data_IF_940029027968
#
_entry.id   IF_940029027968
#
_cell.length_a   1.000
_cell.length_b   1.000
_cell.length_c   1.000
_cell.angle_alpha   90.00
_cell.angle_beta   90.00
_cell.angle_gamma   90.00
#
_symmetry.space_group_name_H-M   'P 1'
#
loop_
_entity.id
_entity.type
_entity.pdbx_description
1 polymer ?
#
# COMPACT_ATOMS: atom_id res chain seq x y z
N UNK A 1 -3.52 1.48 -33.25
CA UNK A 1 -3.92 -0.35 -33.51
C UNK A 1 -3.14 -1.32 -33.32
N UNK A 2 -3.29 -1.64 -32.21
CA UNK A 2 -2.47 -3.04 -31.45
C UNK A 2 -0.65 -3.11 -31.49
N UNK A 3 -0.51 -1.94 -31.01
CA UNK A 3 1.35 -1.74 -30.65
C UNK A 3 1.36 -2.27 -29.25
N UNK A 4 2.15 -3.54 -28.86
CA UNK A 4 2.82 -3.54 -27.77
C UNK A 4 3.92 -3.08 -27.51
N UNK A 5 4.04 -1.56 -26.76
CA UNK A 5 4.99 -0.56 -26.49
C UNK A 5 5.85 -1.09 -25.17
N UNK A 6 7.39 -1.36 -25.43
CA UNK A 6 7.75 -1.45 -23.68
C UNK A 6 8.86 0.16 -24.06
N UNK A 7 8.31 0.74 -22.87
CA UNK A 7 9.07 1.91 -23.14
C UNK A 7 9.89 2.10 -21.35
N UNK A 8 11.29 2.57 -22.16
CA UNK A 8 12.17 2.81 -20.68
C UNK A 8 12.85 4.09 -20.58
N UNK A 9 11.75 4.82 -19.40
CA UNK A 9 11.94 6.13 -19.59
C UNK A 9 13.44 6.09 -19.05
N UNK A 10 13.98 6.75 -19.62
CA UNK A 10 15.79 7.25 -19.31
C UNK A 10 15.73 8.84 -18.97
N UNK A 11 16.73 9.28 -18.28
CA UNK A 11 17.19 11.12 -17.94
C UNK A 11 17.84 10.84 -19.29
N UNK A 12 17.82 11.56 -20.56
CA UNK A 12 18.49 11.72 -22.01
C UNK A 12 19.26 12.15 -22.31
N UNK A 13 19.57 12.22 -23.27
CA UNK A 13 20.91 12.77 -24.20
C UNK A 13 21.91 11.54 -23.91
N UNK A 14 21.60 10.65 -24.40
CA UNK A 14 22.83 9.54 -24.38
C UNK A 14 23.37 9.04 -22.61
N UNK A 15 23.04 9.45 -21.92
CA UNK A 15 24.11 10.24 -20.75
C UNK A 15 23.68 10.93 -19.51
N UNK A 16 23.08 10.56 -18.59
CA UNK A 16 22.91 11.39 -17.71
C UNK A 16 24.86 11.40 -16.77
N UNK A 17 25.37 12.18 -17.28
CA UNK A 17 27.08 12.25 -16.52
C UNK A 17 27.10 11.52 -15.48
N UNK A 18 25.87 11.09 -14.38
CA UNK A 18 25.71 10.99 -12.85
C UNK A 18 25.12 9.83 -12.47
N UNK A 19 24.07 9.56 -13.65
CA UNK A 19 23.67 8.02 -13.48
C UNK A 19 23.94 6.97 -13.93
N UNK A 20 25.41 6.14 -12.99
CA UNK A 20 25.86 4.95 -13.05
C UNK A 20 24.66 3.66 -14.05
N UNK A 21 23.60 3.80 -13.38
CA UNK A 21 22.46 2.46 -13.75
C UNK A 21 21.92 2.74 -15.09
N UNK A 22 21.74 3.66 -15.75
CA UNK A 22 21.24 3.89 -16.71
C UNK A 22 22.05 3.72 -18.10
N UNK A 23 23.41 4.34 -18.01
CA UNK A 23 24.65 3.88 -18.55
C UNK A 23 25.14 2.75 -19.04
N UNK A 24 24.67 1.49 -17.71
CA UNK A 24 25.23 0.10 -17.38
C UNK A 24 24.05 -0.74 -18.22
N UNK A 25 22.87 0.26 -18.33
CA UNK A 25 21.29 -0.38 -18.97
C UNK A 25 21.24 -0.68 -20.34
N UNK A 26 21.81 0.79 -20.90
CA UNK A 26 21.61 1.21 -22.06
C UNK A 26 22.08 0.14 -23.57
N UNK A 27 23.24 -0.70 -22.80
CA UNK A 27 24.48 -1.57 -24.14
C UNK A 27 23.14 -2.74 -23.99
N UNK A 28 22.53 -3.25 -23.28
CA UNK A 28 21.72 -4.48 -22.39
C UNK A 28 20.43 -3.98 -23.50
N UNK A 29 19.90 -3.24 -23.46
CA UNK A 29 18.47 -2.29 -23.81
C UNK A 29 18.39 -2.37 -25.22
N UNK A 30 19.82 -1.59 -25.90
CA UNK A 30 19.85 -1.88 -27.82
C UNK A 30 19.93 -3.47 -28.10
N UNK A 31 20.65 -4.14 -26.95
CA UNK A 31 20.88 -5.50 -27.11
C UNK A 31 19.87 -6.30 -27.51
N UNK A 32 18.88 -5.81 -26.14
CA UNK A 32 17.53 -6.49 -26.22
C UNK A 32 16.43 -6.07 -27.60
N UNK A 33 16.56 -4.70 -27.86
CA UNK A 33 15.78 -4.55 -28.92
C UNK A 33 16.36 -4.73 -30.05
N UNK A 34 17.37 -5.07 -30.32
CA UNK A 34 17.62 -5.57 -31.68
C UNK A 34 17.91 -7.23 -31.52
N UNK A 35 17.85 -8.25 -30.84
CA UNK A 35 17.17 -9.67 -30.89
C UNK A 35 15.73 -9.42 -31.13
N UNK A 36 14.56 -8.49 -30.58
CA UNK A 36 13.38 -8.85 -31.16
C UNK A 36 13.49 -8.39 -32.13
N UNK A 37 14.20 -7.37 -33.07
CA UNK A 37 14.00 -6.75 -34.14
C UNK A 37 14.42 -8.07 -35.23
N UNK A 38 15.47 -9.10 -34.73
CA UNK A 38 16.07 -9.93 -35.70
C UNK A 38 15.22 -10.93 -35.81
N UNK A 39 14.47 -11.64 -35.06
CA UNK A 39 13.24 -12.63 -34.42
C UNK A 39 12.09 -11.75 -34.98
N UNK A 40 11.54 -10.64 -35.28
CA UNK A 40 10.24 -10.34 -36.62
C UNK A 40 9.57 -9.87 -35.71
N UNK A 41 9.80 -9.55 -34.23
CA UNK A 41 8.61 -9.36 -33.07
C UNK A 41 7.99 -7.95 -33.42
N UNK A 42 6.64 -8.03 -32.52
CA UNK A 42 5.80 -7.10 -32.71
C UNK A 42 6.14 -5.68 -31.65
N UNK A 43 6.76 -6.59 -30.77
CA UNK A 43 7.63 -5.65 -29.44
C UNK A 43 8.20 -4.36 -30.13
N UNK A 44 8.03 -3.22 -29.58
CA UNK A 44 9.25 -2.25 -29.56
C UNK A 44 9.85 -1.67 -28.51
N UNK A 45 10.95 -1.58 -28.06
CA UNK A 45 11.73 -0.97 -27.11
C UNK A 45 11.95 0.53 -27.91
N UNK A 46 11.68 1.43 -26.68
CA UNK A 46 11.14 3.03 -26.55
C UNK A 46 11.89 3.32 -25.61
N UNK A 47 13.01 4.42 -25.61
CA UNK A 47 13.13 5.83 -25.02
C UNK A 47 12.62 6.59 -24.94
N UNK A 48 12.50 7.57 -23.06
CA UNK A 48 12.03 9.13 -23.24
C UNK A 48 13.47 9.57 -22.18
N UNK A 49 13.37 10.60 -22.70
CA UNK A 49 14.43 11.24 -21.90
C UNK A 49 13.47 12.15 -21.12
N UNK A 50 13.69 11.98 -19.55
CA UNK A 50 12.38 12.27 -18.33
C UNK A 50 13.21 14.01 -17.98
N UNK A 51 14.59 14.22 -18.15
CA UNK A 51 14.75 15.77 -18.37
C UNK A 51 13.99 16.53 -19.26
N UNK A 52 13.94 15.98 -20.82
CA UNK A 52 13.27 16.99 -21.67
C UNK A 52 11.58 16.87 -21.42
N UNK A 53 11.19 15.72 -20.89
CA UNK A 53 9.81 15.41 -20.63
C UNK A 53 9.55 14.80 -19.51
N UNK A 54 9.81 15.90 -18.92
CA UNK A 54 9.15 16.22 -17.43
C UNK A 54 7.70 15.92 -16.60
N UNK A 55 7.10 16.26 -18.00
CA UNK A 55 5.23 16.05 -17.50
C UNK A 55 4.90 14.74 -18.02
N UNK A 56 5.91 14.13 -19.33
CA UNK A 56 5.54 12.49 -19.25
C UNK A 56 5.73 11.59 -18.44
N UNK A 57 6.92 12.10 -17.49
CA UNK A 57 7.71 11.40 -16.71
C UNK A 57 6.78 11.38 -14.87
N UNK A 58 6.08 12.82 -14.94
CA UNK A 58 5.73 12.98 -13.71
C UNK A 58 4.18 12.36 -14.04
N UNK A 59 3.34 12.18 -15.23
CA UNK A 59 2.25 11.61 -15.48
C UNK A 59 2.68 9.92 -14.73
N UNK A 60 3.42 9.40 -15.39
CA UNK A 60 3.31 8.24 -15.33
C UNK A 60 4.35 7.77 -13.97
N UNK A 61 4.31 8.86 -12.85
CA UNK A 61 4.78 8.53 -11.81
C UNK A 61 6.31 8.32 -11.20
N UNK A 62 7.21 8.67 -12.75
CA UNK A 62 8.96 8.00 -12.22
C UNK A 62 9.35 8.70 -11.16
N UNK A 63 9.74 8.27 -9.94
CA UNK A 63 10.52 8.94 -8.99
C UNK A 63 12.13 8.35 -9.16
N UNK A 64 12.41 7.92 -10.19
CA UNK A 64 13.96 7.43 -10.20
C UNK A 64 13.99 6.89 -11.28
N UNK A 65 15.62 6.87 -11.61
CA UNK A 65 16.14 6.27 -13.00
C UNK A 65 16.91 5.24 -12.65
N UNK A 66 16.91 3.67 -13.71
CA UNK A 66 16.20 4.30 -14.77
C UNK A 66 14.97 3.64 -14.39
N UNK A 67 13.59 4.10 -15.19
CA UNK A 67 12.33 3.19 -14.63
C UNK A 67 11.74 2.55 -15.90
N UNK A 68 11.52 1.42 -15.98
CA UNK A 68 10.76 0.92 -17.22
C UNK A 68 9.69 0.32 -17.13
N UNK A 69 8.46 0.82 -17.98
CA UNK A 69 7.22 0.03 -17.94
C UNK A 69 7.06 -0.23 -19.11
N UNK A 70 6.14 -1.32 -19.23
CA UNK A 70 5.28 -2.20 -19.94
C UNK A 70 3.94 -1.04 -20.47
N UNK A 71 3.84 -1.34 -21.90
CA UNK A 71 2.55 -0.71 -22.34
C UNK A 71 1.60 -1.23 -23.26
N UNK A 72 0.97 -2.27 -22.55
CA UNK A 72 0.43 -3.65 -23.43
C UNK A 72 -0.77 -2.66 -24.30
N UNK A 73 -0.94 -2.92 -25.75
CA UNK A 73 -2.20 -2.51 -26.72
C UNK A 73 -2.43 -0.78 -26.46
N UNK A 74 -1.16 -0.15 -25.78
CA UNK A 74 -1.75 1.37 -25.89
C UNK A 74 -2.78 1.87 -24.43
N UNK A 75 -2.63 0.77 -23.52
CA UNK A 75 -3.33 1.11 -22.41
C UNK A 75 -2.18 2.18 -21.62
N UNK A 76 -2.25 3.17 -21.21
CA UNK A 76 -2.03 4.31 -20.25
C UNK A 76 -2.29 4.04 -19.03
N UNK A 77 -3.70 4.10 -18.74
CA UNK A 77 -3.69 3.69 -17.86
C UNK A 77 -3.48 2.52 -16.43
N UNK A 78 -2.71 1.74 -16.81
CA UNK A 78 -2.24 0.85 -15.74
C UNK A 78 -0.85 -0.20 -16.40
N UNK A 79 0.19 0.73 -16.67
CA UNK A 79 1.78 0.39 -17.35
C UNK A 79 2.27 -0.27 -16.04
N UNK A 80 2.60 -1.46 -16.82
CA UNK A 80 3.25 -2.62 -15.68
C UNK A 80 4.70 -2.19 -15.52
N UNK A 81 5.18 -1.90 -14.58
CA UNK A 81 6.53 -1.50 -14.02
C UNK A 81 7.76 -3.03 -14.16
N UNK A 82 8.64 -3.06 -14.86
CA UNK A 82 9.52 -3.87 -14.86
C UNK A 82 10.83 -4.22 -13.67
N UNK A 83 10.67 -4.71 -13.07
CA UNK A 83 11.13 -4.68 -11.96
C UNK A 83 12.60 -6.34 -11.97
N UNK A 84 12.84 -6.92 -12.96
CA UNK A 84 13.46 -8.15 -13.43
C UNK A 84 15.26 -7.42 -13.81
N UNK A 85 15.72 -8.69 -14.19
CA UNK A 85 17.31 -8.37 -14.38
C UNK A 85 17.66 -7.50 -15.65
N UNK A 86 18.69 -6.28 -15.44
CA UNK A 86 19.00 -5.21 -16.36
C UNK A 86 19.70 -6.37 -17.43
N UNK A 87 19.84 -7.46 -17.77
CA UNK A 87 20.59 -8.11 -19.09
C UNK A 87 19.93 -8.11 -20.38
N UNK A 88 20.01 -8.20 -21.56
CA UNK A 88 19.32 -8.01 -22.53
C UNK A 88 18.31 -9.76 -22.68
N UNK A 89 18.83 -10.94 -22.01
CA UNK A 89 18.26 -11.69 -22.33
C UNK A 89 17.14 -12.09 -21.10
N UNK A 90 17.25 -10.89 -19.73
CA UNK A 90 16.14 -11.12 -18.95
C UNK A 90 15.09 -10.30 -19.47
N UNK A 91 15.26 -8.91 -19.94
CA UNK A 91 14.44 -7.89 -21.02
C UNK A 91 13.50 -9.06 -21.68
N UNK A 92 14.52 -9.60 -22.82
CA UNK A 92 13.61 -10.44 -23.89
C UNK A 92 12.85 -11.46 -22.73
N UNK A 93 13.25 -12.24 -21.95
CA UNK A 93 12.28 -13.02 -21.79
C UNK A 93 10.91 -12.81 -21.06
N UNK A 94 11.56 -11.58 -20.20
CA UNK A 94 10.37 -10.93 -19.45
C UNK A 94 8.96 -10.76 -20.29
N UNK A 95 9.41 -9.71 -21.52
CA UNK A 95 8.89 -9.42 -22.85
C UNK A 95 7.75 -10.99 -23.40
N UNK A 96 8.46 -11.89 -23.73
CA UNK A 96 8.07 -13.05 -24.48
C UNK A 96 7.05 -13.48 -23.58
N UNK A 97 7.39 -13.72 -22.09
CA UNK A 97 6.53 -14.48 -20.48
C UNK A 97 4.96 -13.10 -21.13
N UNK A 98 4.69 -11.94 -21.21
CA UNK A 98 3.78 -11.09 -21.18
C UNK A 98 2.95 -11.00 -22.52
N UNK A 99 3.93 -11.17 -23.53
CA UNK A 99 3.31 -10.87 -25.44
C UNK A 99 2.91 -12.33 -26.04
N UNK A 100 2.87 -13.54 -25.19
CA UNK A 100 2.87 -14.64 -25.56
C UNK A 100 1.80 -14.99 -25.50
N UNK A 101 1.10 -16.28 -25.76
CA UNK A 101 -0.30 -16.54 -25.95
C UNK A 101 -0.49 -16.33 -24.20
N UNK A 102 -2.12 -15.58 -23.84
CA UNK A 102 -2.15 -15.26 -22.63
C UNK A 102 -2.19 -16.94 -21.86
N UNK A 103 -2.71 -18.04 -22.69
CA UNK A 103 -3.19 -19.35 -22.12
C UNK A 103 -2.23 -20.16 -22.60
N UNK A 104 -1.11 -21.14 -22.13
CA UNK A 104 -0.79 -22.17 -23.00
C UNK A 104 -1.38 -23.27 -23.11
N UNK A 105 -1.65 -23.44 -24.74
CA UNK A 105 -1.89 -24.54 -24.83
C UNK A 105 -1.93 -26.30 -24.31
N UNK A 106 -2.68 -27.09 -23.67
CA UNK A 106 -2.20 -28.01 -23.10
C UNK A 106 -3.02 -29.35 -23.65
N UNK A 107 -2.13 -29.95 -24.56
CA UNK A 107 -2.53 -31.26 -25.20
C UNK A 107 -2.73 -32.86 -25.07
N UNK A 108 -1.82 -32.93 -23.15
CA UNK A 108 -1.15 -34.22 -22.01
C UNK A 108 -1.43 -34.05 -20.89
N UNK A 109 -1.43 -35.10 -20.41
CA UNK A 109 -2.26 -35.30 -19.20
C UNK A 109 -0.53 -34.82 -18.14
N UNK A 110 0.70 -35.13 -18.77
CA UNK A 110 2.35 -34.80 -18.47
C UNK A 110 2.33 -33.16 -17.93
N UNK A 111 1.81 -32.86 -18.94
CA UNK A 111 1.74 -31.26 -18.99
C UNK A 111 1.18 -30.20 -18.32
N UNK A 112 -0.02 -30.64 -17.96
CA UNK A 112 -1.34 -30.10 -17.42
C UNK A 112 -0.75 -30.84 -15.57
N UNK A 113 -0.04 -31.58 -15.75
CA UNK A 113 0.61 -31.84 -14.30
C UNK A 113 1.66 -31.00 -13.85
N UNK A 114 2.61 -30.91 -15.07
CA UNK A 114 3.81 -30.11 -14.67
C UNK A 114 3.65 -28.34 -14.64
N UNK A 115 2.75 -27.92 -15.38
CA UNK A 115 1.58 -26.86 -15.10
C UNK A 115 1.58 -26.29 -13.85
N UNK A 116 0.41 -27.46 -12.88
CA UNK A 116 -0.18 -26.97 -11.75
C UNK A 116 0.78 -27.67 -11.16
N UNK A 117 1.67 -28.17 -10.89
CA UNK A 117 3.24 -27.97 -10.21
C UNK A 117 3.98 -27.19 -9.89
N UNK A 118 3.92 -26.32 -11.39
CA UNK A 118 5.24 -25.21 -11.25
C UNK A 118 4.66 -23.99 -10.71
N UNK A 119 3.66 -23.59 -10.24
CA UNK A 119 2.81 -22.83 -9.63
C UNK A 119 2.43 -23.00 -8.23
N UNK A 120 1.70 -21.93 -6.76
CA UNK A 120 1.04 -22.26 -6.31
C UNK A 120 -0.46 -22.31 -6.46
N UNK A 121 -0.89 -21.35 -7.97
CA UNK A 121 -1.73 -21.06 -8.21
C UNK A 121 -2.30 -21.08 -9.65
N UNK A 122 -2.88 -21.93 -10.58
CA UNK A 122 -2.96 -22.27 -11.83
C UNK A 122 -4.33 -21.88 -12.09
N UNK A 123 -4.97 -21.32 -13.57
CA UNK A 123 -5.74 -21.42 -14.28
C UNK A 123 -6.33 -22.07 -15.52
N UNK A 124 -6.46 -23.60 -15.46
CA UNK A 124 -6.93 -24.00 -16.71
C UNK A 124 -8.75 -24.00 -17.44
N UNK A 125 -8.81 -23.45 -18.22
CA UNK A 125 -10.25 -23.25 -19.44
C UNK A 125 -10.17 -24.65 -19.72
N UNK A 126 -10.83 -25.35 -19.97
CA UNK A 126 -11.82 -26.98 -20.74
C UNK A 126 -12.45 -25.96 -21.99
N UNK A 127 -12.17 -25.96 -22.58
CA UNK A 127 -13.20 -25.67 -23.94
C UNK A 127 -13.15 -26.85 -25.26
N UNK A 128 -13.86 -27.32 -25.66
CA UNK A 128 -14.21 -28.06 -26.73
C UNK A 128 -14.07 -26.75 -28.20
N UNK A 129 -14.46 -26.22 -28.52
CA UNK A 129 -14.16 -25.14 -29.51
C UNK A 129 -13.22 -24.06 -28.75
N UNK A 130 -11.97 -24.20 -29.01
CA UNK A 130 -10.77 -22.95 -28.68
C UNK A 130 -10.95 -21.85 -29.40
N UNK A 131 -11.79 -21.70 -30.74
CA UNK A 131 -12.05 -20.23 -31.28
C UNK A 131 -13.72 -19.82 -30.69
N UNK A 132 -14.18 -20.44 -30.21
CA UNK A 132 -15.62 -19.66 -29.50
C UNK A 132 -15.13 -18.47 -29.12
N UNK A 133 -16.60 -18.59 -28.49
CA UNK A 133 -17.19 -16.98 -28.02
C UNK A 133 -16.41 -16.96 -26.42
N UNK A 134 -16.46 -18.27 -25.76
CA UNK A 134 -16.35 -18.40 -24.48
C UNK A 134 -14.71 -18.60 -24.08
N UNK A 135 -13.85 -19.22 -25.45
CA UNK A 135 -12.62 -19.11 -25.28
C UNK A 135 -11.91 -18.06 -25.58
N UNK A 136 -12.85 -17.32 -26.20
CA UNK A 136 -11.91 -15.57 -26.43
C UNK A 136 -12.35 -14.84 -24.93
N UNK A 137 -13.21 -15.15 -24.43
CA UNK A 137 -13.61 -14.06 -22.82
C UNK A 137 -12.32 -15.29 -22.21
N UNK A 138 -12.19 -16.12 -21.88
CA UNK A 138 -11.20 -17.05 -21.25
C UNK A 138 -9.88 -16.12 -21.70
N UNK A 139 -9.67 -16.24 -22.44
CA UNK A 139 -8.23 -15.68 -23.03
C UNK A 139 -8.31 -14.19 -22.93
N UNK A 140 -9.11 -13.19 -22.90
CA UNK A 140 -9.34 -11.47 -22.67
C UNK A 140 -8.98 -11.44 -20.71
N UNK A 141 -9.93 -12.31 -20.05
CA UNK A 141 -9.52 -12.32 -18.82
C UNK A 141 -7.93 -12.85 -18.43
N UNK A 142 -7.49 -14.04 -19.25
CA UNK A 142 -6.05 -14.10 -18.79
C UNK A 142 -5.01 -13.56 -18.45
N UNK A 143 -5.69 -12.66 -19.80
CA UNK A 143 -4.95 -11.08 -20.77
C UNK A 143 -4.39 -9.94 -19.36
N UNK A 144 -5.47 -10.51 -18.73
CA UNK A 144 -5.63 -8.99 -17.51
C UNK A 144 -5.20 -10.01 -16.07
N UNK A 145 -4.39 -11.04 -15.89
CA UNK A 145 -4.18 -11.21 -14.79
C UNK A 145 -2.90 -11.81 -15.12
N UNK A 146 -1.87 -11.16 -14.54
CA UNK A 146 0.21 -11.11 -14.83
C UNK A 146 0.64 -12.28 -13.92
N UNK A 147 -0.47 -12.41 -12.96
CA UNK A 147 0.01 -13.02 -11.39
C UNK A 147 -0.14 -14.85 -11.43
N UNK A 148 -0.94 -15.00 -12.13
CA UNK A 148 -1.33 -16.67 -11.97
C UNK A 148 -1.11 -16.92 -13.47
N UNK A 149 -0.47 -18.52 -13.83
CA UNK A 149 -0.22 -19.19 -15.18
C UNK A 149 -1.54 -19.45 -15.55
N UNK A 150 -2.25 -19.26 -16.95
CA UNK A 150 -3.41 -19.89 -17.45
C UNK A 150 -3.05 -21.02 -18.27
N UNK A 151 -3.92 -21.95 -19.07
CA UNK A 151 -3.61 -22.58 -19.80
C UNK A 151 -5.06 -22.72 -20.61
N UNK A 152 -5.14 -23.62 -21.93
CA UNK A 152 -6.38 -24.01 -22.32
C UNK A 152 -6.31 -25.12 -22.87
N UNK A 153 -7.20 -25.93 -23.21
CA UNK A 153 -7.42 -27.26 -23.09
C UNK A 153 -8.62 -27.69 -23.97
N UNK A 154 -8.88 -28.64 -25.14
CA UNK A 154 -9.99 -29.18 -25.78
C UNK A 154 -9.94 -30.83 -25.83
N UNK A 155 -8.87 -31.40 -25.23
CA UNK A 155 -8.62 -32.71 -25.46
C UNK A 155 -9.35 -33.30 -24.24
N UNK A 156 -9.75 -34.62 -24.74
CA UNK A 156 -11.37 -35.27 -24.24
C UNK A 156 -10.60 -35.67 -22.69
N UNK A 157 -9.31 -36.26 -23.06
CA UNK A 157 -8.28 -36.94 -21.74
C UNK A 157 -8.01 -36.12 -20.59
N UNK A 158 -7.62 -34.92 -21.10
CA UNK A 158 -7.71 -33.89 -19.61
C UNK A 158 -9.27 -33.59 -19.37
N UNK A 159 -10.25 -33.63 -20.22
CA UNK A 159 -12.13 -33.11 -19.56
C UNK A 159 -12.04 -34.37 -18.39
N UNK A 160 -11.45 -35.66 -19.29
CA UNK A 160 -12.12 -36.72 -18.44
C UNK A 160 -11.18 -36.64 -17.51
N UNK A 161 -10.09 -36.25 -16.86
CA UNK A 161 -8.92 -36.75 -16.02
C UNK A 161 -9.26 -35.53 -14.74
N UNK A 162 -9.88 -34.53 -15.19
CA UNK A 162 -10.22 -33.29 -14.36
C UNK A 162 -11.58 -33.34 -14.00
N UNK A 163 -12.56 -35.03 -14.39
CA UNK A 163 -13.76 -34.55 -13.97
C UNK A 163 -15.04 -33.04 -14.57
N UNK A 164 -14.48 -33.06 -16.13
CA UNK A 164 -14.79 -31.86 -16.82
C UNK A 164 -15.83 -32.49 -17.72
N UNK A 165 -17.17 -32.10 -17.54
CA UNK A 165 -18.05 -33.03 -18.58
C UNK A 165 -18.58 -31.79 -19.64
N UNK A 166 -18.20 -30.44 -19.72
CA UNK A 166 -18.73 -29.27 -19.76
C UNK A 166 -17.53 -28.27 -20.27
N UNK A 167 -17.59 -27.89 -21.09
CA UNK A 167 -16.76 -26.49 -21.00
C UNK A 167 -16.55 -25.58 -19.74
N UNK A 168 -15.61 -25.06 -19.42
CA UNK A 168 -15.65 -24.47 -18.58
C UNK A 168 -14.38 -24.14 -17.85
N UNK A 169 -13.76 -23.85 -16.42
CA UNK A 169 -12.77 -22.84 -16.04
C UNK A 169 -12.50 -23.39 -15.15
N UNK A 170 -10.94 -23.90 -14.13
CA UNK A 170 -10.67 -24.51 -12.88
C UNK A 170 -9.69 -23.95 -12.58
N UNK A 171 -9.93 -23.38 -11.30
CA UNK A 171 -8.13 -23.00 -10.68
C UNK A 171 -7.59 -24.07 -9.99
N UNK A 172 -6.77 -24.09 -10.02
CA UNK A 172 -5.82 -24.98 -8.66
C UNK A 172 -5.36 -24.40 -7.98
N UNK A 173 -4.89 -24.95 -6.48
CA UNK A 173 -4.24 -24.61 -5.84
C UNK A 173 -3.44 -25.53 -4.94
N UNK A 174 -2.15 -24.81 -4.40
CA UNK A 174 -1.69 -25.46 -3.21
C UNK A 174 -2.05 -25.62 -1.60
N UNK A 175 -2.57 -24.74 -1.62
CA UNK A 175 -3.66 -24.90 -0.32
C UNK A 175 -5.20 -24.79 -0.34
N UNK A 176 -5.69 -24.76 0.95
CA UNK A 176 -7.20 -24.91 1.06
C UNK A 176 -7.97 -26.39 0.46
N UNK A 177 -8.98 -26.29 0.00
CA UNK A 177 -9.83 -26.75 -0.75
C UNK A 177 -8.57 -27.70 -2.32
N UNK A 178 -7.60 -27.00 -2.79
CA UNK A 178 -6.73 -27.28 -3.98
C UNK A 178 -7.59 -27.11 -5.25
N UNK A 179 -8.93 -26.54 -5.33
CA UNK A 179 -9.66 -26.66 -6.18
C UNK A 179 -10.36 -25.64 -5.98
N UNK A 180 -10.92 -24.50 -6.84
CA UNK A 180 -12.37 -23.90 -7.62
C UNK A 180 -13.03 -24.19 -9.01
N UNK A 181 -14.24 -24.29 -8.74
CA UNK A 181 -14.43 -24.76 -10.55
C UNK A 181 -15.56 -23.19 -10.38
N UNK A 182 -14.90 -22.47 -11.90
CA UNK A 182 -15.98 -21.60 -12.13
C UNK A 182 -17.49 -21.82 -12.03
N UNK A 183 -18.40 -21.13 -11.79
CA UNK A 183 -19.78 -21.24 -11.83
C UNK A 183 -20.45 -19.75 -12.06
N UNK A 184 -21.70 -19.67 -12.76
CA UNK A 184 -21.89 -18.45 -13.23
C UNK A 184 -22.04 -18.12 -14.38
N UNK A 185 -22.31 -16.70 -15.15
CA UNK A 185 -22.43 -16.39 -16.55
C UNK A 185 -21.22 -16.01 -16.60
N UNK A 186 -20.65 -16.46 -18.15
CA UNK A 186 -19.09 -16.33 -18.18
C UNK A 186 -19.09 -15.25 -19.04
N UNK A 187 -18.65 -13.83 -17.96
CA UNK A 187 -18.10 -12.96 -18.37
C UNK A 187 -16.63 -12.54 -18.31
N UNK A 188 -16.08 -11.13 -18.62
CA UNK A 188 -14.30 -11.19 -18.46
C UNK A 188 -14.48 -10.77 -17.31
N UNK A 189 -14.97 -9.94 -16.54
CA UNK A 189 -15.39 -9.29 -15.05
C UNK A 189 -15.66 -10.58 -14.20
N UNK A 190 -16.56 -11.49 -14.35
CA UNK A 190 -16.77 -12.37 -13.32
C UNK A 190 -15.64 -13.40 -13.55
N UNK A 191 -14.83 -13.80 -14.46
CA UNK A 191 -13.73 -14.63 -14.62
C UNK A 191 -12.47 -14.34 -13.69
N UNK A 192 -12.51 -12.59 -13.94
CA UNK A 192 -11.33 -11.64 -13.25
C UNK A 192 -11.63 -11.96 -11.81
N UNK A 193 -12.91 -11.83 -11.05
CA UNK A 193 -13.21 -11.57 -9.82
C UNK A 193 -13.33 -13.31 -9.42
N UNK A 194 -13.73 -14.30 -9.79
CA UNK A 194 -13.08 -15.70 -9.61
C UNK A 194 -12.15 -15.79 -9.43
N UNK A 195 -11.01 -15.93 -10.37
CA UNK A 195 -9.29 -15.79 -10.29
C UNK A 195 -9.03 -15.27 -8.54
N UNK A 196 -9.39 -13.74 -8.66
CA UNK A 196 -9.29 -12.70 -7.65
C UNK A 196 -9.41 -12.98 -6.10
N UNK A 197 -10.89 -14.08 -6.26
CA UNK A 197 -11.52 -13.92 -5.07
C UNK A 197 -10.78 -15.51 -4.41
N UNK A 198 -10.03 -16.66 -5.61
CA UNK A 198 -9.44 -18.00 -5.17
C UNK A 198 -8.14 -18.18 -5.55
N UNK A 199 -7.18 -17.05 -5.47
CA UNK A 199 -5.60 -17.22 -5.73
C UNK A 199 -5.18 -16.87 -4.60
N UNK A 200 -6.29 -16.46 -3.48
CA UNK A 200 -5.03 -16.31 -2.19
C UNK A 200 -5.40 -16.92 -1.75
N UNK A 201 -4.47 -17.99 -0.52
CA UNK A 201 -4.99 -18.42 0.98
C UNK A 201 -5.97 -17.98 1.53
N UNK A 202 -6.70 -18.64 2.15
CA UNK A 202 -7.67 -18.60 3.53
C UNK A 202 -7.19 -17.67 4.53
N UNK A 203 -6.33 -18.11 5.06
CA UNK A 203 -5.14 -17.56 5.84
C UNK A 203 -3.33 -17.27 5.71
N UNK A 204 -3.27 -16.11 4.97
CA UNK A 204 -1.72 -15.61 4.46
C UNK A 204 -0.67 -15.64 5.73
N UNK A 205 0.24 -16.09 5.53
CA UNK A 205 1.47 -15.75 6.64
C UNK A 205 2.14 -14.03 6.36
N UNK A 206 2.57 -13.45 7.26
CA UNK A 206 2.87 -12.00 6.86
C UNK A 206 4.22 -12.38 6.94
N UNK A 207 4.98 -11.80 5.82
CA UNK A 207 6.32 -12.55 5.36
C UNK A 207 6.78 -10.88 4.63
N UNK A 208 8.24 -10.76 4.05
CA UNK A 208 8.61 -9.86 3.15
C UNK A 208 7.88 -9.80 1.93
N UNK A 209 7.58 -11.49 1.43
CA UNK A 209 7.37 -11.76 0.63
C UNK A 209 5.87 -11.69 0.10
N UNK A 210 5.06 -11.89 1.35
CA UNK A 210 3.39 -11.81 1.08
C UNK A 210 2.65 -10.16 1.11
N UNK A 211 3.98 -9.13 2.13
CA UNK A 211 3.61 -8.19 2.22
C UNK A 211 3.28 -6.95 1.43
N UNK A 212 3.40 -7.21 0.17
CA UNK A 212 3.09 -6.33 -1.27
C UNK A 212 2.09 -6.56 -1.61
N UNK A 213 1.58 -8.01 -1.41
CA UNK A 213 0.23 -8.77 -2.00
C UNK A 213 -0.95 -8.50 -1.28
N UNK A 214 -0.54 -8.13 0.15
CA UNK A 214 -1.33 -8.31 1.86
C UNK A 214 -1.74 -6.85 1.37
N UNK A 215 -0.83 -6.09 1.06
CA UNK A 215 -1.17 -4.00 0.64
C UNK A 215 -1.87 -3.50 0.01
N UNK A 216 -0.84 -4.30 -1.44
CA UNK A 216 -1.63 -4.33 -2.86
C UNK A 216 -3.18 -4.42 -3.11
N UNK A 217 -3.52 -5.37 -2.34
CA UNK A 217 -4.62 -6.28 -2.23
C UNK A 217 -5.88 -5.11 -2.66
N UNK A 218 -7.06 -5.62 -3.55
CA UNK A 218 -8.44 -4.50 -3.19
C UNK A 218 -9.22 -4.88 -2.00
N UNK A 219 -9.24 -5.41 -0.89
CA UNK A 219 -9.26 -5.66 0.63
C UNK A 219 -8.57 -4.66 1.49
N UNK A 220 -9.20 -3.75 2.12
CA UNK A 220 -9.07 -3.02 2.82
C UNK A 220 -9.04 -3.21 4.46
N UNK A 221 -10.18 -4.41 4.57
CA UNK A 221 -9.81 -4.61 6.08
C UNK A 221 -8.95 -5.97 6.68
N UNK A 222 -8.47 -5.76 7.26
CA UNK A 222 -7.32 -6.83 7.84
C UNK A 222 -7.91 -7.40 9.30
N UNK A 223 -7.63 -8.64 9.43
CA UNK A 223 -7.36 -9.32 10.82
C UNK A 223 -6.73 -10.05 10.96
N UNK A 224 -5.74 -9.27 11.92
CA UNK A 224 -4.03 -10.45 12.26
C UNK A 224 -4.32 -11.31 13.13
N UNK A 225 -3.58 -12.09 13.24
CA UNK A 225 -2.99 -13.21 14.35
C UNK A 225 -1.95 -13.36 14.97
N UNK A 226 -1.77 -12.57 15.67
CA UNK A 226 -0.13 -12.30 15.99
C UNK A 226 0.12 -13.83 16.75
N UNK A 227 1.18 -14.75 16.44
CA UNK A 227 0.91 -16.02 16.36
C UNK A 227 2.50 -16.52 16.68
N UNK A 228 3.25 -16.90 17.98
CA UNK A 228 4.57 -17.46 17.85
C UNK A 228 4.40 -18.82 17.22
N UNK A 229 5.24 -19.41 16.30
CA UNK A 229 5.19 -20.55 15.64
C UNK A 229 5.83 -21.34 17.12
N UNK A 230 6.81 -21.14 17.94
CA UNK A 230 7.51 -22.21 19.11
C UNK A 230 6.34 -22.42 20.27
N UNK A 231 4.66 -21.66 20.15
CA UNK A 231 3.87 -22.01 21.00
C UNK A 231 3.13 -23.33 20.55
N UNK A 232 2.68 -24.17 21.44
CA UNK A 232 2.27 -25.30 22.08
C UNK A 232 0.95 -25.43 21.90
N UNK A 233 0.18 -24.14 21.74
CA UNK A 233 -1.07 -24.16 20.96
C UNK A 233 -1.06 -23.02 19.84
N UNK A 234 -0.07 -23.01 18.44
CA UNK A 234 0.34 -22.98 17.34
C UNK A 234 -1.19 -23.85 16.31
N UNK A 235 -1.13 -24.60 16.41
CA UNK A 235 -1.49 -25.39 15.35
C UNK A 235 -3.40 -25.29 15.41
N UNK A 236 -3.77 -25.36 16.72
CA UNK A 236 -5.07 -25.48 17.51
C UNK A 236 -5.24 -23.52 16.98
N UNK A 237 -4.81 -22.97 17.23
CA UNK A 237 -5.02 -21.37 17.10
C UNK A 237 -4.97 -21.13 15.69
N UNK A 238 -4.72 -21.40 15.26
CA UNK A 238 -3.95 -21.32 13.56
C UNK A 238 -5.23 -21.93 13.21
N UNK A 239 -5.69 -23.20 13.00
CA UNK A 239 -7.00 -23.74 12.43
C UNK A 239 -8.21 -22.98 12.91
N UNK A 240 -8.00 -22.70 14.64
CA UNK A 240 -9.56 -21.62 14.99
C UNK A 240 -9.72 -20.49 14.36
N UNK A 241 -8.54 -19.84 13.14
CA UNK A 241 -8.27 -18.76 12.97
C UNK A 241 -8.68 -18.97 11.47
N UNK A 242 -8.46 -19.99 10.88
CA UNK A 242 -8.25 -20.41 9.53
C UNK A 242 -10.04 -20.77 9.13
N UNK A 243 -10.85 -21.66 10.14
CA UNK A 243 -11.90 -21.75 10.26
C UNK A 243 -13.14 -20.59 10.27
N UNK A 244 -12.22 -19.65 11.54
CA UNK A 244 -13.16 -18.41 11.01
C UNK A 244 -13.85 -17.72 9.88
N UNK A 245 -12.41 -17.64 9.24
CA UNK A 245 -11.90 -17.02 7.62
C UNK A 245 -12.75 -17.42 6.81
N UNK A 246 -12.88 -18.49 6.54
CA UNK A 246 -14.13 -19.25 5.93
C UNK A 246 -15.50 -18.43 5.69
N UNK A 247 -16.21 -17.69 6.57
CA UNK A 247 -17.03 -16.94 6.60
C UNK A 247 -16.62 -15.69 6.10
N UNK A 248 -16.00 -14.89 5.72
CA UNK A 248 -15.67 -13.68 5.95
C UNK A 248 -14.62 -13.28 4.26
N UNK A 249 -14.52 -14.26 3.38
CA UNK A 249 -14.02 -14.44 2.06
C UNK A 249 -14.12 -13.30 1.47
N UNK A 250 -13.52 -12.48 0.94
CA UNK A 250 -13.79 -10.83 0.15
C UNK A 250 -14.30 -10.28 0.45
N UNK A 251 -14.25 -10.12 2.23
CA UNK A 251 -14.81 -9.04 2.93
C UNK A 251 -13.60 -8.68 3.85
N UNK A 252 -13.07 -10.04 4.60
CA UNK A 252 -11.97 -9.55 5.51
C UNK A 252 -11.07 -10.35 5.42
N UNK A 253 -9.30 -10.00 5.16
CA UNK A 253 -8.42 -10.41 4.87
C UNK A 253 -7.87 -10.83 6.21
N UNK A 254 -7.75 -12.37 6.41
CA UNK A 254 -7.00 -12.63 7.67
C UNK A 254 -5.47 -12.88 7.66
N UNK A 255 -4.95 -12.94 8.28
CA UNK A 255 -3.46 -12.81 8.35
C UNK A 255 -2.97 -13.11 9.58
N UNK A 256 -1.95 -14.38 9.59
CA UNK A 256 -0.85 -14.34 11.05
C UNK A 256 0.43 -13.94 10.61
N UNK A 257 0.75 -13.78 11.71
CA UNK A 257 2.33 -13.06 11.83
C UNK A 257 2.95 -13.62 12.59
N UNK A 258 4.10 -14.61 12.74
CA UNK A 258 4.91 -14.90 13.75
C UNK A 258 5.78 -13.53 14.80
N UNK A 259 5.00 -13.52 15.98
CA UNK A 259 5.68 -12.60 16.77
C UNK A 259 7.19 -12.84 17.19
N UNK A 260 7.84 -14.05 17.37
CA UNK A 260 9.22 -14.13 17.69
C UNK A 260 10.10 -13.95 16.43
N UNK A 261 10.00 -13.38 15.13
CA UNK A 261 10.42 -13.49 14.16
C UNK A 261 10.58 -11.91 14.50
N UNK A 262 12.61 -11.61 14.66
CA UNK A 262 12.29 -9.65 14.72
C UNK A 262 12.39 -8.95 13.84
N UNK A 263 12.34 -9.27 12.46
CA UNK A 263 11.67 -7.94 11.71
C UNK A 263 10.24 -7.74 11.89
N UNK A 264 9.57 -8.89 12.28
CA UNK A 264 7.92 -8.43 12.34
C UNK A 264 7.94 -7.28 13.77
N UNK A 265 9.07 -7.02 14.84
CA UNK A 265 8.88 -6.72 15.97
C UNK A 265 8.19 -5.39 15.77
N UNK A 266 8.69 -4.49 14.65
CA UNK A 266 8.10 -2.86 14.15
C UNK A 266 5.93 -3.13 13.80
N UNK A 267 5.58 -4.44 13.47
CA UNK A 267 4.55 -4.38 12.90
C UNK A 267 3.85 -4.67 14.79
N UNK A 268 4.19 -5.58 15.76
CA UNK A 268 3.97 -5.89 17.30
C UNK A 268 3.93 -4.38 17.34
N UNK A 269 4.85 -3.58 17.52
CA UNK A 269 4.95 -2.08 18.27
C UNK A 269 4.27 -1.05 17.21
N UNK A 270 3.73 -1.13 15.90
CA UNK A 270 2.53 -0.42 15.68
C UNK A 270 0.85 -0.95 16.20
N UNK A 271 0.88 -2.20 16.36
CA UNK A 271 0.12 -2.78 16.88
C UNK A 271 -0.64 -2.52 18.79
N UNK A 272 0.63 -1.91 19.21
CA UNK A 272 0.89 -1.56 21.18
C UNK A 272 0.81 -2.95 21.50
N UNK A 273 1.87 -3.86 20.98
CA UNK A 273 1.64 -5.36 21.07
C UNK A 273 3.16 -5.66 21.89
N UNK A 274 3.40 -5.96 23.11
CA UNK A 274 4.56 -7.16 23.49
C UNK A 274 4.81 -8.35 22.86
N UNK A 275 5.80 -8.85 23.13
CA UNK A 275 5.94 -10.56 22.74
C UNK A 275 5.27 -11.32 23.45
N UNK A 276 5.25 -10.86 24.75
CA UNK A 276 4.39 -11.72 25.76
C UNK A 276 2.65 -11.64 25.85
N UNK A 277 2.45 -10.84 25.38
CA UNK A 277 1.01 -10.28 25.33
C UNK A 277 0.93 -11.25 23.96
N UNK A 278 1.15 -11.98 23.11
CA UNK A 278 0.72 -12.91 22.02
C UNK A 278 0.75 -14.54 23.10
N UNK A 279 -0.21 -15.46 22.34
CA UNK A 279 -0.95 -15.20 20.69
C UNK A 279 -1.97 -13.95 21.08
N UNK A 280 -2.07 -13.29 20.53
CA UNK A 280 -3.78 -11.86 19.89
C UNK A 280 -3.84 -11.58 18.80
N UNK A 281 -5.29 -10.81 18.88
CA UNK A 281 -6.07 -10.57 17.55
C UNK A 281 -6.30 -8.97 17.49
N UNK A 282 -5.87 -8.54 16.58
CA UNK A 282 -6.08 -7.30 16.13
C UNK A 282 -6.78 -7.24 14.82
N UNK A 283 -7.70 -6.21 14.52
CA UNK A 283 -8.67 -5.59 13.37
C UNK A 283 -7.62 -4.05 12.62
N UNK A 284 -7.73 -4.14 11.44
CA UNK A 284 -7.27 -3.06 11.08
C UNK A 284 -7.95 -2.65 9.83
N UNK A 285 -8.29 -1.15 9.33
CA UNK A 285 -8.89 -0.74 8.16
C UNK A 285 -7.64 0.25 7.44
N UNK A 286 -7.55 -0.03 6.63
CA UNK A 286 -7.02 0.76 5.17
C UNK A 286 -7.41 1.81 4.52
N UNK A 287 -8.03 2.29 4.76
CA UNK A 287 -9.16 3.72 3.83
C UNK A 287 -8.29 5.07 4.65
N UNK A 288 -8.47 6.11 4.14
CA UNK A 288 -8.13 6.83 4.55
C UNK A 288 -7.49 7.65 6.09
N UNK A 289 -8.24 6.88 6.56
CA UNK A 289 -7.57 6.56 7.81
C UNK A 289 -7.39 4.99 8.86
N UNK A 290 -6.56 5.27 9.18
CA UNK A 290 -5.90 3.55 9.61
C UNK A 290 -6.61 3.85 11.11
N UNK A 291 -7.80 2.47 11.31
CA UNK A 291 -8.14 2.86 12.23
C UNK A 291 -8.42 0.82 13.12
N UNK A 292 -7.73 0.91 14.39
CA UNK A 292 -7.37 -0.40 14.66
C UNK A 292 -8.57 -0.50 15.73
N UNK A 293 -9.00 -2.31 15.88
CA UNK A 293 -9.56 -2.67 16.69
C UNK A 293 -9.46 -3.82 17.36
N UNK A 294 -9.18 -4.25 18.90
CA UNK A 294 -8.85 -5.17 19.86
C UNK A 294 -10.39 -6.00 20.19
N UNK A 295 -10.36 -7.13 20.06
CA UNK A 295 -11.22 -7.89 20.71
C UNK A 295 -11.32 -8.15 21.82
N UNK A 296 -13.13 -8.18 22.52
CA UNK A 296 -13.44 -7.79 23.80
C UNK A 296 -12.78 -9.49 24.28
N UNK A 297 -12.04 -10.23 23.99
CA UNK A 297 -12.00 -11.37 24.55
C UNK A 297 -10.52 -11.98 24.13
N UNK A 298 -9.97 -12.30 25.00
CA UNK A 298 -8.29 -12.70 24.73
C UNK A 298 -8.38 -14.41 23.66
N UNK A 299 -9.79 -14.99 24.10
CA UNK A 299 -9.68 -16.47 23.68
C UNK A 299 -9.77 -16.45 22.09
N UNK A 300 -9.16 -17.28 21.65
CA UNK A 300 -8.97 -17.67 20.17
C UNK A 300 -9.60 -19.06 20.04
N UNK A 301 -11.03 -18.86 19.50
CA UNK A 301 -11.61 -19.65 19.63
C UNK A 301 -12.85 -18.91 18.47
N UNK A 302 -13.31 -19.68 17.10
CA UNK A 302 -13.54 -19.87 16.37
C UNK A 302 -14.88 -18.90 16.30
N UNK A 303 -16.12 -19.00 17.17
CA UNK A 303 -16.81 -18.06 17.90
C UNK A 303 -16.04 -16.72 18.27
N UNK A 304 -15.44 -16.38 18.74
CA UNK A 304 -15.27 -14.97 19.50
C UNK A 304 -14.49 -14.43 18.13
N UNK A 305 -13.72 -15.06 17.13
CA UNK A 305 -13.39 -14.37 16.13
C UNK A 305 -14.17 -14.23 15.01
N UNK A 306 -15.33 -14.86 14.56
CA UNK A 306 -16.42 -14.58 13.84
C UNK A 306 -17.29 -13.46 14.97
N UNK A 307 -17.75 -13.52 15.94
CA UNK A 307 -18.25 -12.70 17.01
C UNK A 307 -17.36 -11.02 16.58
N UNK A 308 -16.34 -11.07 16.62
CA UNK A 308 -15.70 -9.98 16.58
C UNK A 308 -15.55 -9.25 15.46
N UNK A 309 -15.37 -10.04 13.95
CA UNK A 309 -15.26 -9.48 12.98
C UNK A 309 -17.19 -9.40 12.37
N UNK A 310 -17.82 -9.98 12.73
CA UNK A 310 -19.29 -10.07 12.46
C UNK A 310 -19.73 -8.61 13.44
N UNK A 311 -19.31 -8.43 14.25
CA UNK A 311 -19.23 -7.02 15.10
C UNK A 311 -18.65 -5.59 14.61
N UNK A 312 -17.44 -6.14 13.98
CA UNK A 312 -16.62 -4.71 13.13
C UNK A 312 -17.29 -4.65 11.89
N UNK A 313 -18.30 -5.45 11.06
CA UNK A 313 -19.04 -5.35 9.96
C UNK A 313 -20.35 -4.60 10.27
N UNK A 314 -20.67 -4.93 11.24
CA UNK A 314 -21.97 -3.81 11.86
C UNK A 314 -21.83 -2.84 12.13
N UNK A 315 -20.48 -2.28 12.48
CA UNK A 315 -20.22 -0.69 12.82
C UNK A 315 -20.09 -0.77 14.43
N UNK A 316 -20.33 -2.23 15.16
CA UNK A 316 -20.73 -1.74 16.55
C UNK A 316 -19.51 -2.13 17.79
N UNK A 317 -18.21 -2.10 16.89
CA UNK A 317 -16.89 -1.86 17.31
C UNK A 317 -16.47 -0.42 17.84
N UNK A 318 -16.16 -0.12 18.89
CA UNK A 318 -14.91 1.16 19.29
C UNK A 318 -14.19 1.27 18.77
N UNK A 319 -13.16 1.80 17.93
CA UNK A 319 -11.94 1.91 17.71
C UNK A 319 -11.35 1.91 19.39
N UNK A 320 -10.16 0.62 19.30
CA UNK A 320 -9.17 0.53 19.69
C UNK A 320 -7.87 1.79 20.08
N UNK A 321 -7.77 2.77 20.50
CA UNK A 321 -7.04 3.83 21.15
C UNK A 321 -5.74 2.80 21.62
N UNK A 322 -4.33 2.67 20.83
CA UNK A 322 -3.13 2.58 21.18
C UNK A 322 -2.68 3.59 22.26
N UNK A 323 -2.07 3.39 23.15
CA UNK A 323 -1.29 4.28 24.52
C UNK A 323 -0.19 3.36 25.10
N UNK A 324 1.54 3.93 24.84
CA UNK A 324 2.33 3.92 25.53
C UNK A 324 1.80 3.87 26.97
N UNK A 325 2.45 3.23 28.04
CA UNK A 325 2.35 3.17 29.12
C UNK A 325 3.44 4.52 29.58
N UNK A 326 2.98 5.77 30.81
CA UNK A 326 3.28 6.84 31.18
C UNK A 326 4.88 6.26 32.42
N UNK A 327 5.22 7.06 31.16
CA UNK A 327 6.61 7.28 31.70
C UNK A 327 6.90 7.47 32.78
N UNK A 328 7.60 7.27 34.01
CA UNK A 328 7.75 7.37 35.42
C UNK A 328 8.50 9.30 35.59
N UNK A 329 9.09 9.58 34.61
CA UNK A 329 9.74 10.67 34.17
C UNK A 329 8.82 11.72 33.23
N UNK A 330 7.90 11.20 32.95
CA UNK A 330 7.21 11.74 31.94
C UNK A 330 6.61 13.82 32.31
N UNK A 331 6.86 14.13 33.32
CA UNK A 331 6.93 15.46 33.49
C UNK A 331 8.04 15.86 34.47
N UNK A 332 9.14 15.28 34.27
CA UNK A 332 10.46 15.85 35.23
C UNK A 332 11.40 16.66 33.98
N UNK A 333 11.08 16.97 33.02
CA UNK A 333 11.65 17.23 32.06
C UNK A 333 10.87 18.76 31.96
N UNK A 334 11.42 20.03 31.12
CA UNK A 334 10.69 20.99 30.84
C UNK A 334 9.52 20.97 29.56
N UNK A 335 9.82 19.94 29.10
CA UNK A 335 9.38 19.34 27.48
C UNK A 335 8.04 18.11 29.03
N UNK A 336 6.64 18.41 28.62
CA UNK A 336 6.25 17.04 29.39
C UNK A 336 6.11 16.01 28.15
N UNK A 337 6.49 14.78 28.52
CA UNK A 337 5.64 13.90 27.53
C UNK A 337 4.10 13.28 27.80
N UNK A 338 3.55 13.19 26.82
CA UNK A 338 2.18 12.44 26.94
C UNK A 338 2.28 11.19 26.10
N UNK A 339 0.88 10.35 26.26
CA UNK A 339 0.92 9.42 25.76
C UNK A 339 -0.63 9.25 26.12
N UNK A 340 -1.60 8.38 24.99
CA UNK A 340 -2.75 8.22 25.17
C UNK A 340 -3.59 8.24 26.66
N UNK A 341 -3.00 7.89 27.58
CA UNK A 341 -3.40 7.67 28.56
C UNK A 341 -3.68 9.10 29.65
N UNK A 342 -2.39 9.48 29.69
CA UNK A 342 -2.63 11.38 29.98
C UNK A 342 -2.63 12.20 28.93
N UNK A 343 -2.84 11.84 27.90
CA UNK A 343 -3.43 12.97 26.94
C UNK A 343 -4.14 13.85 27.40
N UNK A 344 -5.43 13.35 27.10
CA UNK A 344 -6.42 14.24 28.20
C UNK A 344 -6.96 14.88 29.43
N UNK A 345 -5.91 14.46 30.46
CA UNK A 345 -6.06 15.38 31.56
C UNK A 345 -5.14 16.41 31.37
N UNK A 346 -3.92 16.01 30.76
CA UNK A 346 -3.34 17.20 30.81
C UNK A 346 -3.44 18.49 29.75
N UNK A 347 -4.22 17.83 28.56
CA UNK A 347 -4.08 18.90 27.06
C UNK A 347 -5.14 19.57 27.57
N UNK A 348 -6.54 18.98 28.20
CA UNK A 348 -7.08 19.68 28.32
C UNK A 348 -7.94 20.26 30.02
N UNK A 349 -6.61 20.64 30.78
CA UNK A 349 -6.50 21.11 31.74
C UNK A 349 -7.36 22.56 32.19
N UNK A 350 -8.32 22.72 32.28
CA UNK A 350 -9.05 24.26 32.01
C UNK A 350 -8.24 25.19 32.75
N UNK A 351 -7.15 25.24 33.60
CA UNK A 351 -6.42 25.95 34.15
C UNK A 351 -4.80 26.41 33.16
N UNK A 352 -4.95 25.16 32.27
CA UNK A 352 -3.52 25.01 31.92
C UNK A 352 -3.87 25.94 30.14
N UNK A 353 -2.46 26.28 29.56
CA UNK A 353 -2.45 26.68 28.16
C UNK A 353 -1.36 26.17 27.71
N UNK A 354 -2.01 24.64 27.08
CA UNK A 354 -0.98 23.25 26.74
C UNK A 354 -0.81 23.61 25.17
N UNK A 355 0.87 23.27 24.86
CA UNK A 355 0.80 23.32 23.60
C UNK A 355 2.30 21.93 23.21
N UNK A 356 1.19 21.16 22.41
CA UNK A 356 1.67 19.94 22.09
C UNK A 356 2.42 19.56 20.69
N UNK A 357 3.75 19.09 20.64
CA UNK A 357 4.45 18.53 19.48
C UNK A 357 3.48 16.81 19.69
N UNK A 358 2.95 17.02 18.23
CA UNK A 358 3.12 15.76 17.85
C UNK A 358 3.66 15.16 16.72
N UNK A 359 4.80 13.92 16.68
CA UNK A 359 5.95 13.69 16.53
C UNK A 359 5.70 11.97 16.19
N UNK A 360 7.02 11.75 15.21
CA UNK A 360 7.20 10.45 14.67
C UNK A 360 8.70 10.14 14.74
N UNK A 361 9.49 9.26 15.57
CA UNK A 361 10.61 9.09 15.79
C UNK A 361 11.36 8.63 14.28
N UNK A 362 10.77 8.40 13.18
CA UNK A 362 11.75 8.63 12.13
C UNK A 362 11.37 10.19 10.72
N UNK A 363 10.47 10.71 11.69
CA UNK A 363 10.47 11.67 10.87
C UNK A 363 11.91 12.98 10.74
N UNK A 364 11.93 13.22 9.38
CA UNK A 364 13.35 14.24 9.34
C UNK A 364 12.90 15.54 10.42
N UNK A 365 11.84 15.90 9.42
CA UNK A 365 11.37 17.08 10.42
C UNK A 365 11.22 17.35 11.60
N UNK A 366 10.69 16.76 12.35
CA UNK A 366 10.19 16.23 13.94
C UNK A 366 11.80 16.36 14.71
N UNK A 367 12.83 15.42 14.38
CA UNK A 367 14.28 15.63 14.31
C UNK A 367 14.88 17.39 14.27
N UNK A 368 14.84 18.09 13.54
CA UNK A 368 15.35 19.00 13.27
C UNK A 368 14.21 19.99 14.39
N UNK A 369 13.07 20.12 14.32
CA UNK A 369 12.29 20.86 15.51
C UNK A 369 12.48 20.76 16.87
N UNK A 370 13.32 19.25 17.31
CA UNK A 370 13.40 19.21 18.71
C UNK A 370 13.93 20.03 19.54
N UNK A 371 15.55 20.29 19.19
CA UNK A 371 15.98 20.82 19.79
C UNK A 371 15.23 22.56 19.83
N UNK A 372 14.74 22.93 19.17
CA UNK A 372 14.12 24.06 19.20
C UNK A 372 12.75 24.07 20.17
N UNK A 373 12.01 22.76 20.26
CA UNK A 373 11.06 22.85 20.88
C UNK A 373 11.84 22.61 22.47
N UNK A 374 12.75 21.84 22.83
CA UNK A 374 13.28 21.81 24.09
C UNK A 374 13.87 23.26 24.54
N UNK A 375 14.00 23.79 23.44
CA UNK A 375 14.71 25.06 24.23
C UNK A 375 13.09 26.25 24.62
N UNK A 376 12.11 25.89 23.64
CA UNK A 376 10.82 26.13 24.10
C UNK A 376 10.67 25.78 25.31
N UNK A 377 10.29 24.46 25.77
CA UNK A 377 10.05 23.74 27.47
C UNK A 377 10.65 24.94 28.38
N UNK A 378 12.40 24.89 27.67
CA UNK A 378 13.25 25.74 28.67
C UNK A 378 13.23 26.82 29.33
N UNK A 379 12.63 27.49 28.38
CA UNK A 379 11.68 29.15 28.42
C UNK A 379 10.19 29.50 28.80
N UNK A 380 9.69 28.38 28.96
CA UNK A 380 8.28 28.56 29.64
C UNK A 380 8.26 27.56 30.95
N UNK A 381 9.80 26.86 31.85
CA UNK A 381 9.48 25.80 32.58
C UNK A 381 8.81 26.52 34.08
N UNK A 382 9.18 28.24 33.75
CA UNK A 382 8.57 28.39 35.19
C UNK A 382 7.41 29.23 35.00
N UNK A 383 6.89 29.12 34.09
CA UNK A 383 5.13 29.80 33.80
C UNK A 383 4.61 29.01 34.61
N UNK A 384 3.25 29.86 34.99
CA UNK A 384 2.46 28.80 36.25
C UNK A 384 1.44 28.18 35.04
N UNK A 385 1.26 28.76 34.09
CA UNK A 385 -0.13 28.41 32.67
C UNK A 385 0.25 27.79 31.63
N UNK A 386 1.84 28.28 31.17
CA UNK A 386 1.85 27.44 29.63
C UNK A 386 2.77 26.02 30.33
N UNK A 387 2.15 24.70 29.27
CA UNK A 387 2.67 23.59 28.95
C UNK A 387 3.31 23.20 28.40
N UNK A 388 4.63 22.97 27.55
CA UNK A 388 5.04 22.21 26.64
C UNK A 388 5.07 21.17 26.42
N UNK A 389 4.78 20.13 25.81
CA UNK A 389 4.53 19.20 25.29
C UNK A 389 4.99 18.12 24.34
N UNK A 390 4.90 16.75 24.28
CA UNK A 390 5.44 15.94 23.40
C UNK A 390 4.82 14.90 23.51
N UNK A 391 4.06 14.40 22.35
CA UNK A 391 3.72 13.41 22.13
C UNK A 391 3.95 12.16 20.70
N UNK A 392 4.30 11.41 20.79
CA UNK A 392 4.79 10.19 19.64
C UNK A 392 3.45 9.65 19.19
N UNK A 393 2.99 9.99 18.24
CA UNK A 393 1.74 9.94 17.75
C UNK A 393 1.38 8.67 16.95
N UNK A 394 2.88 7.90 16.55
CA UNK A 394 3.02 6.52 15.92
C UNK A 394 2.60 5.50 16.95
N UNK A 395 2.65 5.34 18.48
CA UNK A 395 2.45 4.54 18.97
C UNK A 395 1.31 4.93 20.33
N UNK A 396 0.77 6.40 19.89
CA UNK A 396 -0.46 7.03 20.50
C UNK A 396 -1.61 7.37 20.01
N UNK A 397 -2.82 7.19 20.16
CA UNK A 397 -4.31 7.33 19.41
C UNK A 397 -4.63 7.93 19.98
N UNK A 398 -5.11 9.49 19.75
CA UNK A 398 -6.41 10.08 20.69
C UNK A 398 -7.83 10.58 20.09
N UNK A 399 -8.88 10.22 20.65
CA UNK A 399 -9.77 10.88 20.00
C UNK A 399 -10.52 12.42 19.27
N UNK A 400 -9.72 13.24 20.14
CA UNK A 400 -10.33 14.46 20.39
C UNK A 400 -9.33 15.21 19.39
N UNK A 401 -7.85 14.52 18.56
CA UNK A 401 -7.11 15.11 17.72
C UNK A 401 -6.53 14.05 16.34
N UNK A 402 -7.12 14.82 15.32
CA UNK A 402 -6.27 13.70 14.07
C UNK A 402 -5.32 14.29 13.48
N UNK A 403 -4.30 13.61 13.36
CA UNK A 403 -3.07 13.58 13.08
C UNK A 403 -2.47 13.62 11.30
N UNK A 404 -2.35 14.14 10.65
CA UNK A 404 -2.18 13.82 9.20
C UNK A 404 -0.80 14.04 8.73
N UNK A 405 0.23 14.97 9.10
CA UNK A 405 1.23 15.17 8.77
C UNK A 405 2.42 15.29 10.14
N UNK A 406 3.47 14.94 10.08
CA UNK A 406 4.48 15.25 11.17
C UNK A 406 5.21 16.32 10.87
N UNK A 407 5.94 17.05 11.87
CA UNK A 407 5.37 17.62 13.12
C UNK A 407 4.02 17.61 12.93
N UNK A 408 2.61 18.21 13.53
CA UNK A 408 1.78 18.95 13.81
C UNK A 408 1.79 18.98 14.91
N UNK A 409 1.51 20.48 14.87
CA UNK A 409 1.53 21.55 16.19
C UNK A 409 0.01 22.47 16.72
N UNK A 410 -0.70 21.60 17.82
CA UNK A 410 -1.50 22.04 18.67
C UNK A 410 -1.33 22.69 19.65
N UNK A 411 -2.15 23.59 20.60
CA UNK A 411 -2.43 24.16 20.96
C UNK A 411 -3.79 24.32 21.45
N UNK A 412 -3.78 23.93 23.19
CA UNK A 412 -4.85 23.61 23.87
C UNK A 412 -5.08 24.71 25.02
N UNK A 413 -6.04 25.79 25.05
CA UNK A 413 -6.07 26.91 25.81
C UNK A 413 -6.60 26.90 26.96
N UNK A 414 -6.10 27.45 27.56
CA UNK A 414 -7.18 27.08 29.19
C UNK A 414 -8.42 27.44 29.36
N UNK A 415 -9.56 26.61 29.66
CA UNK A 415 -10.89 27.05 29.54
C UNK A 415 -12.15 25.40 29.23
N UNK A 416 -12.92 25.56 29.78
CA UNK A 416 -14.14 25.13 29.64
C UNK A 416 -14.73 24.18 27.96
N UNK A 417 -13.95 25.22 27.20
CA UNK A 417 -14.51 25.03 25.60
C UNK A 417 -13.51 23.66 25.39
N UNK A 418 -12.54 23.48 25.66
CA UNK A 418 -11.87 22.30 24.99
C UNK A 418 -11.35 22.53 23.43
N UNK A 419 -11.43 24.28 23.33
CA UNK A 419 -10.91 24.49 22.18
C UNK A 419 -9.51 23.92 21.76
N UNK A 420 -9.27 23.40 20.48
CA UNK A 420 -7.59 23.62 19.85
C UNK A 420 -7.44 24.54 19.11
N UNK A 421 -6.33 24.80 18.91
CA UNK A 421 -6.06 25.83 17.87
C UNK A 421 -4.23 25.44 17.09
N UNK A 422 -4.41 25.06 15.52
CA UNK A 422 -3.63 24.69 15.05
C UNK A 422 -2.76 25.72 15.16
N UNK A 423 -1.25 25.04 14.70
CA UNK A 423 -0.28 26.27 15.01
C UNK A 423 0.37 26.05 13.16
N UNK A 424 0.13 27.47 12.44
CA UNK A 424 0.45 26.93 11.01
C UNK A 424 1.50 28.12 11.09
N UNK A 425 2.08 28.95 11.89
CA UNK A 425 2.98 30.04 12.05
C UNK A 425 4.45 29.71 11.87
N UNK A 426 5.87 30.58 11.95
CA UNK A 426 7.19 29.63 11.75
C UNK A 426 7.51 29.13 12.67
N UNK A 427 8.23 27.78 12.45
CA UNK A 427 9.12 26.89 13.46
C UNK A 427 10.16 27.45 14.26
N UNK A 428 10.22 28.35 14.90
CA UNK A 428 11.43 29.05 15.64
C UNK A 428 10.71 29.69 16.89
N UNK A 429 12.07 29.15 17.54
CA UNK A 429 11.69 30.27 19.11
C UNK A 429 11.11 30.63 19.14
N UNK A 430 10.77 31.92 18.14
CA UNK A 430 10.87 33.24 18.35
C UNK A 430 8.83 33.41 17.56
N UNK A 431 8.66 32.47 16.86
CA UNK A 431 7.27 32.21 15.92
C UNK A 431 6.65 31.46 17.32
N UNK A 432 7.14 30.59 18.31
CA UNK A 432 6.09 29.79 19.08
C UNK A 432 6.38 30.44 20.55
N UNK A 433 7.22 31.89 20.94
CA UNK A 433 7.09 32.49 21.73
C UNK A 433 5.95 33.66 21.51
N UNK A 434 6.06 34.21 20.47
CA UNK A 434 4.94 34.67 20.23
C UNK A 434 3.35 34.67 20.14
N UNK A 435 3.02 33.39 19.34
CA UNK A 435 2.29 32.93 19.71
C UNK A 435 1.45 32.26 21.02
N UNK A 436 2.14 31.95 21.80
CA UNK A 436 2.16 31.57 23.09
C UNK A 436 1.77 32.69 23.78
N UNK A 437 2.58 33.72 23.72
CA UNK A 437 2.25 35.31 24.87
C UNK A 437 1.46 35.84 24.09
N UNK A 438 0.64 35.75 22.85
CA UNK A 438 -0.44 36.06 22.90
C UNK A 438 -1.92 35.02 22.93
N UNK A 439 -1.99 34.27 23.73
CA UNK A 439 -2.77 33.21 23.84
C UNK A 439 -3.12 32.43 22.41
N UNK A 440 -2.52 32.13 21.57
CA UNK A 440 -2.93 31.44 20.86
C UNK A 440 -3.30 32.41 19.16
N UNK A 441 -3.27 33.02 19.32
CA UNK A 441 -3.81 34.45 18.55
C UNK A 441 -2.57 34.77 17.16
N UNK A 442 -1.31 35.50 17.01
CA UNK A 442 -0.50 35.44 16.35
C UNK A 442 0.11 33.69 16.05
N UNK A 443 -0.16 33.42 14.94
CA UNK A 443 0.31 32.31 14.51
C UNK A 443 -0.63 30.89 14.58
N UNK A 444 -1.93 31.05 14.67
CA UNK A 444 -3.30 30.18 14.29
C UNK A 444 -3.64 30.34 13.08
N UNK A 445 -4.31 28.67 12.71
CA UNK A 445 -5.24 29.02 11.32
C UNK A 445 -6.40 29.18 11.83
N UNK A 446 -6.98 29.55 11.35
CA UNK A 446 -8.93 30.11 11.90
C UNK A 446 -9.68 29.22 11.35
N UNK A 447 -10.19 28.52 12.20
CA UNK A 447 -11.01 27.19 11.50
C UNK A 447 -12.09 27.23 10.82
N UNK A 448 -11.91 28.59 9.95
CA UNK A 448 -12.55 28.60 8.87
C UNK A 448 -11.94 28.09 7.45
N UNK A 449 -10.50 27.95 7.52
CA UNK A 449 -9.83 27.91 5.91
C UNK A 449 -9.81 26.27 5.71
N UNK A 450 -9.63 25.57 6.55
CA UNK A 450 -9.47 24.00 6.24
C UNK A 450 -10.36 23.64 5.17
N UNK A 451 -11.77 24.44 4.63
CA UNK A 451 -12.23 24.18 3.93
C UNK A 451 -12.34 24.39 2.46
N UNK A 452 -11.37 25.87 2.52
CA UNK A 452 -11.54 26.35 1.15
C UNK A 452 -9.84 26.13 0.26
N UNK A 453 -9.43 25.14 0.97
CA UNK A 453 -7.72 24.65 0.67
C UNK A 453 -7.98 23.47 -0.03
N UNK A 454 -9.67 22.62 -0.17
CA UNK A 454 -9.47 21.49 -0.46
C UNK A 454 -10.32 22.11 -2.43
N UNK A 455 -10.73 23.08 -2.63
CA UNK A 455 -11.47 23.64 -3.84
C UNK A 455 -10.45 24.83 -4.70
N UNK A 456 -9.23 25.17 -4.00
CA UNK A 456 -8.84 26.72 -4.78
C UNK A 456 -7.33 25.90 -5.83
N UNK A 457 -7.17 24.88 -5.74
CA UNK A 457 -6.42 24.35 -6.82
C UNK A 457 -6.18 24.03 -8.18
N UNK A 458 -7.55 24.63 -8.77
CA UNK A 458 -8.37 24.19 -9.76
C UNK A 458 -8.02 25.80 -10.54
N UNK A 459 -7.46 26.24 -11.58
CA UNK A 459 -7.17 27.22 -12.53
C UNK A 459 -6.78 28.70 -12.23
N UNK A 460 -5.26 28.11 -12.50
CA UNK A 460 -4.61 29.53 -12.87
C UNK A 460 -3.54 29.46 -14.37
N UNK A 461 -4.98 29.30 -15.33
CA UNK A 461 -3.57 29.67 -16.48
C UNK A 461 -3.41 30.94 -16.79
N UNK A 462 -1.88 30.37 -17.21
CA UNK A 462 -1.28 31.88 -17.77
C UNK A 462 -1.36 32.46 -19.07
N UNK A 463 -1.60 33.75 -18.55
CA UNK A 463 -1.89 34.44 -19.53
C UNK A 463 -0.76 34.87 -20.47
N UNK A 464 -1.14 34.63 -21.82
CA UNK A 464 -0.54 34.71 -22.94
C UNK A 464 0.33 36.21 -23.40
N UNK A 465 1.44 36.12 -22.55
CA UNK A 465 2.56 37.10 -23.37
C UNK A 465 2.78 37.40 -24.75
N UNK A 466 2.40 38.25 -25.56
CA UNK A 466 2.16 38.57 -26.71
C UNK A 466 3.61 38.73 -27.58
N UNK A 467 4.23 37.77 -28.19
CA UNK A 467 5.61 38.03 -29.25
C UNK A 467 5.55 38.50 -30.20
N UNK A 468 6.00 40.00 -30.25
CA UNK A 468 6.14 40.50 -31.27
C UNK A 468 7.05 39.58 -32.80
N UNK A 469 6.46 40.15 -33.75
CA UNK A 469 6.74 39.27 -34.63
C UNK A 469 7.88 40.22 -35.16
N UNK A 470 9.61 40.25 -35.02
CA UNK A 470 10.73 40.76 -35.96
C UNK A 470 10.89 39.66 -37.31
N UNK A 471 10.59 40.63 -38.68
CA UNK A 471 10.40 39.84 -39.59
C UNK A 471 12.10 40.38 -40.19
N UNK A 472 12.92 39.17 -40.96
CA UNK A 472 13.54 39.49 -41.76
C UNK A 472 14.95 38.11 -41.73
N UNK A 473 15.44 38.12 -43.34
CA UNK A 473 14.65 37.06 -44.27
C UNK A 473 15.64 36.22 -44.56
N UNK A 474 14.78 35.12 -45.56
CA UNK A 474 15.88 33.77 -46.08
C UNK A 474 16.81 34.55 -47.03
N UNK A 475 17.91 34.14 -46.60
CA UNK A 475 19.07 33.31 -47.77
C UNK A 475 20.07 32.17 -47.53
N UNK A 476 19.87 31.41 -48.58
CA UNK A 476 21.18 30.10 -49.11
C UNK A 476 20.61 28.93 -48.02
#
# INVERSE_FOLDING_TARGET
>A
NHQKLFVCLFDGLTYAPWCGHCKALAPEYAKAAGKLKEEGSEIKLAKVDATEESDLAQKFGVRGYPTIKFFKNGDEASPKEYSAGRQSEDIVNWLRKRTGPAAETITEASAAEKLVDSSEVVVIGFFKDVEGSDSKIYMDGAESIDEVPFAITSHPDLFAKYDMKEDGVVLFKKFDEGRNTFNGEFTKENLIEFVKSNQLPLVIEFTEQTAPKIFGGDIKTHVLLFLPKSSSSFQENLDNFKKAAENFKGKILFIFIDSEVDDNQRVLEFFGLKKEECPSIRLITLEEEMTKYKPQSEEISVENIKGFCDKFLDGQLKPHLMSQDIPEDWDKTAVKVLVGKNFEEVAFDETKDVFIEFYAPWCGHCKQLAPIWESLGEKYKENTNIVIAKMDSTVNEIESVKIHSFPTLKFFPAGTDRKIVDYSGERTLEGFSKFLDSGGADGGADEDLEDLEADEAEDLEPEDEEEKHVHLPDEL
#
